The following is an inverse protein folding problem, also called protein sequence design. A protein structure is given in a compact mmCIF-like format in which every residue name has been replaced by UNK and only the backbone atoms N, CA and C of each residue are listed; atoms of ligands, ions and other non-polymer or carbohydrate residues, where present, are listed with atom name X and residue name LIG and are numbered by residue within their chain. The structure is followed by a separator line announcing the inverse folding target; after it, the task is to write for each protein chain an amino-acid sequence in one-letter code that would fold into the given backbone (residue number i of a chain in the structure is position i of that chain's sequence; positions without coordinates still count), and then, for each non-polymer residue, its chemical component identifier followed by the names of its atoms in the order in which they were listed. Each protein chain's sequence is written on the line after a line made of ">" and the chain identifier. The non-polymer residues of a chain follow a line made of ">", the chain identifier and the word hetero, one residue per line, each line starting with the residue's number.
data_IF_075873537413
#
_entry.id   IF_075873537413
#
_cell.length_a   1.000
_cell.length_b   1.000
_cell.length_c   1.000
_cell.angle_alpha   90.00
_cell.angle_beta   90.00
_cell.angle_gamma   90.00
#
_symmetry.space_group_name_H-M   'P 1'
#
loop_
_entity.id
_entity.type
_entity.pdbx_description
1 polymer ?
#
# COMPACT_ATOMS: atom_id res chain seq x y z
N UNK A 1 15.50 27.19 -17.80
CA UNK A 1 15.49 25.48 -17.98
C UNK A 1 15.53 24.71 -19.23
N UNK A 2 16.57 23.98 -19.72
CA UNK A 2 16.41 23.84 -20.89
C UNK A 2 15.33 23.08 -21.48
N UNK A 3 14.72 23.91 -22.45
CA UNK A 3 13.54 22.97 -23.36
C UNK A 3 13.37 21.39 -23.61
N UNK A 4 14.59 21.03 -24.40
CA UNK A 4 14.44 19.55 -24.42
C UNK A 4 14.20 19.13 -22.89
N UNK A 5 14.83 18.84 -22.13
CA UNK A 5 14.67 18.48 -20.66
C UNK A 5 13.51 18.35 -20.19
N UNK A 6 12.53 19.55 -20.46
CA UNK A 6 11.27 19.43 -20.61
C UNK A 6 10.25 18.53 -21.63
N UNK A 7 10.64 18.58 -22.52
CA UNK A 7 10.02 17.59 -23.50
C UNK A 7 10.24 15.95 -23.45
N UNK A 8 11.47 15.77 -22.66
CA UNK A 8 12.09 14.46 -22.24
C UNK A 8 11.18 13.84 -20.90
N UNK A 9 11.08 14.81 -20.06
CA UNK A 9 10.13 14.61 -18.95
C UNK A 9 8.50 14.50 -19.15
N UNK A 10 7.98 15.32 -19.91
CA UNK A 10 6.48 15.25 -20.80
C UNK A 10 6.39 13.61 -21.06
N UNK A 11 7.43 13.02 -21.83
CA UNK A 11 7.50 12.00 -22.72
C UNK A 11 7.45 10.88 -21.82
N UNK A 12 8.23 11.00 -20.97
CA UNK A 12 8.46 10.01 -19.58
C UNK A 12 7.31 9.92 -18.93
N UNK A 13 7.20 10.95 -18.26
CA UNK A 13 5.84 10.63 -17.81
C UNK A 13 4.11 10.50 -18.72
N UNK A 14 4.15 11.37 -20.02
CA UNK A 14 2.97 10.15 -20.65
C UNK A 14 3.14 9.49 -20.47
N UNK A 15 4.32 8.69 -21.41
CA UNK A 15 4.46 7.03 -21.53
C UNK A 15 4.11 5.95 -20.27
N UNK A 16 4.36 6.79 -19.25
CA UNK A 16 4.07 6.01 -17.72
C UNK A 16 2.89 6.26 -17.49
N UNK A 17 1.87 7.11 -17.52
CA UNK A 17 0.38 7.68 -17.55
C UNK A 17 -0.16 6.51 -18.64
N UNK A 18 -0.31 6.43 -19.78
CA UNK A 18 -0.98 5.94 -20.21
C UNK A 18 -0.88 4.07 -20.09
N UNK A 19 0.00 3.76 -18.86
CA UNK A 19 -0.73 2.90 -18.89
C UNK A 19 -0.74 2.44 -17.06
N UNK A 20 -1.46 3.84 -16.91
CA UNK A 20 -1.96 3.95 -15.36
C UNK A 20 -3.66 4.08 -15.73
N UNK A 21 -4.94 3.36 -15.43
CA UNK A 21 -5.65 3.54 -15.38
C UNK A 21 -6.31 4.92 -14.79
N UNK A 22 -6.93 5.64 -15.39
CA UNK A 22 -7.29 6.97 -15.22
C UNK A 22 -7.95 7.55 -13.50
N UNK A 23 -8.17 6.29 -13.06
CA UNK A 23 -8.88 6.94 -11.95
C UNK A 23 -8.24 7.23 -10.25
N UNK A 24 -7.29 8.05 -10.60
CA UNK A 24 -6.75 8.80 -9.54
C UNK A 24 -5.67 10.18 -9.73
N UNK A 25 -6.63 11.47 -9.60
CA UNK A 25 -5.62 12.97 -9.81
C UNK A 25 -5.07 13.00 -8.26
N UNK A 26 -4.51 12.59 -7.33
CA UNK A 26 -4.55 12.91 -6.23
C UNK A 26 -2.83 13.01 -6.12
N UNK A 27 -2.10 11.91 -6.65
CA UNK A 27 -0.46 12.68 -6.86
C UNK A 27 -0.45 13.39 -7.77
N UNK A 28 -0.79 13.19 -8.94
CA UNK A 28 -0.25 13.88 -10.63
C UNK A 28 -1.07 15.18 -10.64
N UNK A 29 -2.38 15.46 -9.87
CA UNK A 29 -3.14 16.74 -9.58
C UNK A 29 -2.40 17.45 -8.83
N UNK A 30 -2.02 17.38 -7.52
CA UNK A 30 -0.83 17.80 -6.94
C UNK A 30 0.25 18.00 -7.41
N UNK A 31 1.22 17.63 -8.57
CA UNK A 31 1.71 18.25 -9.22
C UNK A 31 1.55 18.85 -10.74
N UNK A 32 0.29 18.44 -10.58
CA UNK A 32 0.08 19.56 -12.17
C UNK A 32 -0.75 21.00 -11.78
N UNK A 33 -1.37 20.91 -10.72
CA UNK A 33 -2.41 22.07 -10.22
C UNK A 33 -1.05 23.18 -9.05
N UNK A 34 -0.07 23.12 -9.07
CA UNK A 34 0.93 23.37 -8.71
C UNK A 34 1.72 24.19 -10.08
N UNK A 35 1.23 23.66 -10.58
CA UNK A 35 1.56 24.77 -12.18
C UNK A 35 1.32 26.20 -12.46
N UNK A 36 0.13 26.48 -11.63
CA UNK A 36 -0.50 27.57 -11.62
C UNK A 36 0.51 28.69 -10.67
N UNK A 37 1.38 28.47 -9.60
CA UNK A 37 2.18 29.21 -8.75
C UNK A 37 3.47 28.76 -8.90
N UNK A 38 4.06 29.94 -9.60
CA UNK A 38 5.79 29.71 -9.54
C UNK A 38 6.80 29.00 -9.83
N UNK A 39 7.39 28.95 -11.15
CA UNK A 39 8.14 28.12 -12.07
C UNK A 39 9.44 27.42 -11.14
N UNK A 40 9.17 27.14 -9.87
CA UNK A 40 10.62 26.44 -9.22
C UNK A 40 10.49 25.98 -8.34
N UNK A 41 9.54 25.73 -7.97
CA UNK A 41 9.14 24.37 -6.81
C UNK A 41 8.58 22.69 -7.56
N UNK A 42 7.96 22.28 -8.83
CA UNK A 42 7.50 21.59 -9.41
C UNK A 42 9.05 20.61 -10.16
N UNK A 43 9.73 21.52 -10.32
CA UNK A 43 11.54 20.38 -10.38
C UNK A 43 11.50 20.14 -9.46
N UNK A 44 11.55 20.65 -8.39
CA UNK A 44 12.68 20.26 -7.24
C UNK A 44 11.86 18.75 -6.68
N UNK A 45 10.03 18.75 -6.84
CA UNK A 45 9.49 17.46 -6.57
C UNK A 45 9.50 16.56 -7.50
N UNK A 46 10.29 16.69 -8.60
CA UNK A 46 10.18 15.56 -9.93
C UNK A 46 11.68 14.90 -9.48
N UNK A 47 12.50 15.62 -8.81
CA UNK A 47 13.92 15.11 -8.52
C UNK A 47 13.79 14.31 -6.92
N UNK A 48 12.76 15.09 -6.56
CA UNK A 48 12.77 14.24 -5.17
C UNK A 48 12.10 12.57 -5.31
N UNK A 49 11.37 12.46 -6.53
CA UNK A 49 11.26 10.93 -7.09
C UNK A 49 12.39 10.26 -7.92
N UNK A 50 12.97 10.66 -8.29
CA UNK A 50 14.08 9.97 -8.57
C UNK A 50 15.09 10.02 -7.54
N UNK A 51 15.23 10.55 -6.44
CA UNK A 51 16.41 10.23 -5.67
C UNK A 51 15.86 8.91 -4.66
N UNK A 52 14.34 8.65 -4.69
CA UNK A 52 14.30 7.20 -4.13
C UNK A 52 15.13 5.71 -4.56
N UNK A 53 16.36 5.48 -3.74
CA UNK A 53 17.11 4.81 -3.81
C UNK A 53 16.07 3.64 -4.21
N UNK A 54 16.35 2.53 -5.42
CA UNK A 54 15.77 1.19 -5.31
C UNK A 54 15.77 0.50 -4.16
N UNK A 55 16.71 0.43 -3.06
CA UNK A 55 17.56 -0.52 -1.88
C UNK A 55 16.39 -0.13 -1.62
N UNK A 56 15.25 1.39 -1.44
CA UNK A 56 14.51 1.17 -0.15
C UNK A 56 13.23 0.05 0.01
N UNK A 57 13.18 -0.78 0.47
CA UNK A 57 12.34 -1.27 0.44
C UNK A 57 10.86 -1.09 1.26
N UNK A 58 9.83 -1.05 0.79
CA UNK A 58 8.38 -0.19 1.45
C UNK A 58 7.69 -1.69 2.49
N UNK A 59 8.20 -2.77 2.18
CA UNK A 59 7.94 -4.21 3.36
C UNK A 59 9.06 -5.32 3.12
N UNK A 60 9.43 -5.45 5.05
CA UNK A 60 10.57 -6.56 5.02
C UNK A 60 10.18 -7.70 4.21
N UNK A 61 12.02 -7.71 4.05
CA UNK A 61 11.85 -9.37 3.04
C UNK A 61 13.22 -10.69 3.61
N UNK A 62 12.33 -11.03 3.69
CA UNK A 62 13.28 -12.60 4.14
C UNK A 62 13.71 -13.41 3.32
N UNK A 63 14.71 -13.06 2.09
CA UNK A 63 15.33 -13.77 0.87
C UNK A 63 15.20 -15.41 1.17
N UNK A 64 15.79 -15.61 2.56
CA UNK A 64 16.16 -17.10 3.00
C UNK A 64 15.17 -17.88 3.84
N UNK A 65 13.90 -17.38 3.72
CA UNK A 65 12.63 -18.22 4.83
C UNK A 65 12.37 -18.81 4.00
N UNK A 66 11.60 -20.05 4.28
CA UNK A 66 10.69 -20.59 3.76
C UNK A 66 9.36 -20.03 3.27
N UNK A 67 8.90 -20.11 2.22
CA UNK A 67 7.39 -19.40 2.18
C UNK A 67 6.30 -20.32 2.43
N UNK A 68 5.64 -20.01 3.13
CA UNK A 68 3.80 -20.60 3.15
C UNK A 68 2.74 -19.38 2.52
N UNK A 69 2.31 -20.39 1.31
CA UNK A 69 1.53 -19.86 0.40
C UNK A 69 0.01 -19.57 1.93
N UNK A 70 -0.61 -18.94 1.89
CA UNK A 70 -1.64 -18.62 2.31
C UNK A 70 -2.83 -19.04 1.06
N UNK A 71 -3.80 -19.41 1.52
CA UNK A 71 -4.83 -19.47 0.46
C UNK A 71 -5.46 -17.99 -0.10
N UNK A 72 -6.63 -17.71 -0.65
CA UNK A 72 -7.38 -16.61 -0.88
C UNK A 72 -8.42 -16.59 -0.10
N UNK A 73 -7.61 -15.12 0.65
CA UNK A 73 -9.06 -14.96 2.05
C UNK A 73 -10.56 -15.41 1.45
N UNK A 74 -11.25 -15.84 2.11
CA UNK A 74 -12.78 -16.12 1.72
C UNK A 74 -13.20 -14.94 2.52
N UNK A 75 -14.26 -14.87 1.77
CA UNK A 75 -15.60 -13.64 2.10
C UNK A 75 -16.73 -13.62 3.32
N UNK A 76 -16.10 -13.05 4.45
CA UNK A 76 -16.71 -12.45 5.74
C UNK A 76 -18.19 -12.14 5.40
N UNK A 77 -18.85 -12.85 5.81
CA UNK A 77 -20.91 -12.43 5.55
C UNK A 77 -21.16 -12.10 7.05
N UNK A 78 -20.81 -11.09 7.91
CA UNK A 78 -21.10 -10.74 9.23
C UNK A 78 -21.01 -9.13 9.11
N UNK A 79 -22.18 -8.79 10.01
CA UNK A 79 -23.15 -7.28 9.90
C UNK A 79 -22.18 -7.26 10.90
N UNK A 80 -21.15 -6.05 10.69
CA UNK A 80 -20.85 -4.84 11.69
C UNK A 80 -21.51 -4.71 12.82
N UNK A 81 -22.20 -4.53 12.85
CA UNK A 81 -23.18 -4.14 14.18
C UNK A 81 -23.07 -5.49 14.83
N UNK A 82 -23.32 -6.67 14.73
CA UNK A 82 -23.30 -7.57 15.37
C UNK A 82 -21.87 -8.16 15.31
N UNK A 83 -20.87 -8.14 14.78
CA UNK A 83 -19.86 -7.98 15.10
C UNK A 83 -19.26 -7.30 16.42
N UNK A 84 -19.52 -6.29 16.69
CA UNK A 84 -19.33 -5.20 17.45
C UNK A 84 -19.74 -5.57 18.93
N UNK A 85 -21.12 -6.14 18.61
CA UNK A 85 -21.50 -6.53 19.81
C UNK A 85 -21.22 -7.80 20.51
N UNK A 86 -21.13 -8.68 19.69
CA UNK A 86 -20.53 -9.88 20.01
C UNK A 86 -19.08 -10.06 19.91
N UNK A 87 -18.24 -9.13 20.65
CA UNK A 87 -17.07 -9.13 20.16
C UNK A 87 -16.41 -9.09 21.76
N UNK A 88 -15.87 -10.60 22.16
CA UNK A 88 -15.54 -10.59 23.64
C UNK A 88 -14.13 -11.23 23.41
N UNK A 89 -13.29 -11.10 24.42
CA UNK A 89 -11.77 -11.42 25.12
C UNK A 89 -12.29 -13.18 25.19
N UNK A 90 -11.64 -14.41 24.26
CA UNK A 90 -11.88 -15.58 24.47
C UNK A 90 -10.86 -16.24 24.60
N UNK A 91 -9.90 -16.85 25.98
CA UNK A 91 -9.18 -17.13 26.34
C UNK A 91 -8.70 -18.43 27.01
N UNK A 92 -9.98 -19.42 27.16
CA UNK A 92 -10.18 -20.87 27.21
C UNK A 92 -10.34 -21.62 25.37
N UNK A 93 -9.08 -22.61 25.13
CA UNK A 93 -9.72 -22.82 24.28
C UNK A 93 -9.76 -24.13 23.89
N UNK A 94 -10.56 -24.85 22.40
CA UNK A 94 -10.46 -26.34 22.69
C UNK A 94 -8.68 -27.18 22.14
N UNK A 95 -8.21 -27.45 22.90
CA UNK A 95 -7.28 -28.09 22.56
C UNK A 95 -7.08 -29.38 21.66
N UNK A 96 -8.15 -30.04 21.04
CA UNK A 96 -8.77 -30.16 20.19
C UNK A 96 -8.93 -29.81 18.65
N UNK A 97 -8.86 -28.65 18.77
CA UNK A 97 -9.70 -27.96 17.43
C UNK A 97 -8.16 -26.49 17.33
N UNK A 98 -8.06 -26.50 16.08
CA UNK A 98 -6.88 -26.14 15.21
C UNK A 98 -7.15 -24.88 14.41
N UNK A 99 -7.01 -23.52 14.35
CA UNK A 99 -7.47 -22.57 13.54
C UNK A 99 -6.87 -23.23 11.63
N UNK A 100 -7.68 -23.46 10.87
CA UNK A 100 -7.48 -23.81 9.74
C UNK A 100 -6.50 -22.93 8.82
N UNK A 101 -5.78 -22.97 7.96
CA UNK A 101 -4.54 -22.25 7.00
C UNK A 101 -6.10 -21.06 6.18
N UNK A 102 -7.19 -21.45 5.66
CA UNK A 102 -8.25 -20.46 5.63
C UNK A 102 -8.82 -19.44 6.58
N UNK A 103 -9.27 -19.37 8.02
CA UNK A 103 -9.43 -18.97 8.78
C UNK A 103 -7.99 -18.06 9.01
N UNK A 104 -7.01 -18.14 9.40
CA UNK A 104 -6.05 -17.58 9.37
C UNK A 104 -5.95 -16.63 8.21
N UNK A 105 -5.31 -17.11 7.05
CA UNK A 105 -5.47 -16.60 5.71
C UNK A 105 -6.95 -14.87 5.88
N UNK A 106 -7.99 -15.34 6.29
CA UNK A 106 -8.95 -14.55 6.52
C UNK A 106 -8.62 -13.35 7.85
N UNK A 107 -8.08 -14.11 8.87
CA UNK A 107 -7.94 -13.10 10.22
C UNK A 107 -6.59 -11.99 9.84
N UNK A 108 -5.73 -12.45 8.64
CA UNK A 108 -4.69 -11.95 8.78
C UNK A 108 -5.15 -10.79 7.19
N UNK A 109 -5.70 -10.99 6.73
CA UNK A 109 -6.10 -9.98 5.60
C UNK A 109 -6.75 -9.03 5.92
N UNK A 110 -7.92 -9.73 6.93
CA UNK A 110 -8.58 -8.37 7.13
C UNK A 110 -8.13 -7.94 8.43
N UNK A 111 -7.57 -8.16 9.55
CA UNK A 111 -6.52 -7.37 10.34
C UNK A 111 -5.66 -6.71 9.83
N UNK A 112 -4.58 -6.67 9.00
CA UNK A 112 -3.42 -6.20 8.44
C UNK A 112 -2.99 -6.46 6.85
N UNK A 113 -3.85 -7.35 6.01
CA UNK A 113 -3.53 -7.38 4.74
C UNK A 113 -3.73 -5.76 4.05
N UNK A 114 -2.95 -6.29 2.75
CA UNK A 114 -2.93 -5.29 1.92
C UNK A 114 -3.99 -5.58 0.80
N UNK A 115 -4.73 -4.21 1.04
CA UNK A 115 -6.59 -3.91 0.52
C UNK A 115 -5.93 -3.19 -1.36
N UNK A 116 -5.12 -2.87 -1.68
CA UNK A 116 -4.75 -2.10 -2.75
C UNK A 116 -3.24 -1.62 -2.60
N UNK A 117 -2.61 -2.07 -3.68
CA UNK A 117 -1.43 -1.09 -4.48
C UNK A 117 -1.56 0.28 -5.22
N UNK A 118 -1.08 1.63 -4.81
CA UNK A 118 -0.93 2.53 -5.11
C UNK A 118 0.08 3.25 -5.22
N UNK A 119 0.10 4.77 -6.03
CA UNK A 119 1.27 5.40 -5.59
C UNK A 119 1.14 6.53 -4.34
N UNK A 120 2.02 6.36 -3.53
CA UNK A 120 2.05 7.04 -2.11
C UNK A 120 3.46 7.13 -1.18
N UNK A 121 3.68 8.46 -0.85
CA UNK A 121 4.74 8.37 -0.06
C UNK A 121 6.52 7.76 -1.23
N UNK A 122 6.17 8.80 -2.33
CA UNK A 122 7.14 8.45 -3.53
C UNK A 122 7.55 7.27 -3.99
N UNK A 123 6.50 6.30 -3.82
CA UNK A 123 6.44 4.85 -4.24
C UNK A 123 5.70 4.91 -5.50
N UNK A 124 5.76 4.35 -6.74
CA UNK A 124 4.88 3.76 -7.50
C UNK A 124 4.25 3.46 -6.96
N UNK A 125 4.36 2.04 -6.00
CA UNK A 125 3.24 1.04 -5.69
C UNK A 125 3.98 0.90 -4.11
N UNK A 126 2.53 1.77 -3.21
CA UNK A 126 2.52 1.69 -2.12
C UNK A 126 1.42 0.76 -1.62
N UNK A 127 1.29 -0.37 -0.57
CA UNK A 127 0.50 -1.50 -0.54
C UNK A 127 -0.05 -0.44 0.83
N UNK A 128 -1.39 0.04 0.44
CA UNK A 128 -2.33 0.31 1.50
C UNK A 128 -3.05 -0.67 2.34
N UNK A 129 -2.93 -0.72 3.65
CA UNK A 129 -3.48 -1.62 4.30
C UNK A 129 -4.74 -1.73 4.93
N UNK A 130 -5.30 -2.96 5.22
CA UNK A 130 -6.65 -2.30 5.87
C UNK A 130 -6.95 -1.96 7.22
N UNK A 131 -5.74 -1.41 7.59
CA UNK A 131 -6.15 -0.63 9.06
C UNK A 131 -5.10 0.81 8.84
N UNK A 132 -6.33 1.65 9.30
CA UNK A 132 -5.15 3.11 9.05
C UNK A 132 -3.78 2.69 9.68
N UNK A 133 -3.18 3.48 9.56
CA UNK A 133 -2.26 4.32 10.22
C UNK A 133 -1.48 5.43 9.99
N UNK A 134 -0.74 5.94 11.67
CA UNK A 134 -0.09 7.49 11.53
C UNK A 134 0.62 7.24 10.58
N UNK A 135 0.62 9.00 10.11
CA UNK A 135 1.61 9.42 8.88
C UNK A 135 1.55 8.29 7.75
N UNK A 136 1.11 6.96 7.37
CA UNK A 136 0.79 6.14 6.65
C UNK A 136 2.10 5.14 6.62
N UNK A 137 3.03 5.45 7.48
CA UNK A 137 4.14 4.82 7.50
C UNK A 137 4.27 3.34 7.13
N UNK A 138 2.89 2.31 7.85
CA UNK A 138 2.67 0.84 7.91
C UNK A 138 3.97 0.31 9.10
N UNK A 139 4.47 1.09 9.77
CA UNK A 139 5.56 0.87 10.94
C UNK A 139 5.54 -0.93 11.50
N UNK A 140 4.20 -1.04 12.29
CA UNK A 140 4.19 -2.44 12.41
C UNK A 140 4.09 -3.91 11.85
N UNK A 141 4.75 -5.19 12.08
CA UNK A 141 5.03 -6.03 11.50
C UNK A 141 4.26 -7.06 12.30
N UNK A 142 3.61 -8.77 11.80
CA UNK A 142 2.60 -9.48 12.61
C UNK A 142 3.36 -10.72 12.00
N UNK A 143 3.92 -10.99 13.53
CA UNK A 143 4.62 -12.68 13.21
C UNK A 143 3.56 -13.62 14.07
N UNK A 144 3.46 -14.60 13.74
CA UNK A 144 2.67 -15.77 13.89
C UNK A 144 3.78 -17.00 14.59
N UNK A 145 2.77 -16.93 15.88
CA UNK A 145 4.05 -17.89 16.89
C UNK A 145 3.59 -19.15 17.28
#
# INVERSE_FOLDING_TARGET
>A
MDKGILEDIRSYIKKRLENFDHTFPIVVDSLLRYEENEENESSKYIETFKQIPESVKIVKEYPNSVKIRLPRPPRINALLGDTILRRRSIREYNENEYISLNELSALLNYSYGVREFKPAYNFAEFPFRTVPTSGGLQGPEIYVV
#
